data_IF_760822383942
#
_entry.id   IF_760822383942
#
_cell.length_a   1.000
_cell.length_b   1.000
_cell.length_c   1.000
_cell.angle_alpha   90.00
_cell.angle_beta   90.00
_cell.angle_gamma   90.00
#
_symmetry.space_group_name_H-M   'P 1'
#
loop_
_entity.id
_entity.type
_entity.pdbx_description
1 polymer ?
#
# COMPACT_ATOMS: atom_id res chain seq x y z
N UNK A 1 -10.05 -26.12 15.47
CA UNK A 1 -8.42 -26.33 15.58
C UNK A 1 -7.84 -25.49 16.61
N UNK A 2 -7.82 -24.07 16.64
CA UNK A 2 -7.43 -23.11 17.63
C UNK A 2 -8.05 -23.13 18.91
N UNK A 3 -9.17 -23.28 18.81
CA UNK A 3 -9.87 -23.01 20.07
C UNK A 3 -9.13 -24.17 21.32
N UNK A 4 -9.18 -25.35 20.52
CA UNK A 4 -8.77 -26.57 21.73
C UNK A 4 -7.33 -26.37 21.70
N UNK A 5 -6.31 -25.66 21.32
CA UNK A 5 -4.78 -25.74 21.04
C UNK A 5 -4.40 -24.69 21.92
N UNK A 6 -5.28 -23.39 22.20
CA UNK A 6 -4.80 -22.58 22.81
C UNK A 6 -5.78 -21.74 23.69
N UNK A 7 -7.13 -22.26 24.46
CA UNK A 7 -8.11 -21.62 24.87
C UNK A 7 -8.65 -20.43 24.55
N UNK A 8 -8.65 -20.00 22.97
CA UNK A 8 -9.20 -18.86 22.35
C UNK A 8 -11.05 -18.58 22.67
N UNK A 9 -11.71 -18.11 23.54
CA UNK A 9 -13.05 -17.76 23.48
C UNK A 9 -13.57 -17.38 22.04
N UNK A 10 -14.85 -17.21 21.83
CA UNK A 10 -15.45 -16.98 20.36
C UNK A 10 -14.98 -15.51 19.75
N UNK A 11 -15.22 -14.42 21.16
CA UNK A 11 -14.44 -13.21 20.76
C UNK A 11 -13.10 -12.86 20.50
N UNK A 12 -12.25 -13.56 20.98
CA UNK A 12 -10.71 -13.39 20.31
C UNK A 12 -10.89 -14.49 19.23
N UNK A 13 -11.76 -15.41 19.06
CA UNK A 13 -11.42 -16.02 17.58
C UNK A 13 -11.87 -15.36 16.45
N UNK A 14 -13.52 -15.16 16.67
CA UNK A 14 -13.41 -13.69 15.68
C UNK A 14 -12.47 -12.28 15.36
N UNK A 15 -11.78 -12.25 16.18
CA UNK A 15 -10.75 -11.31 16.35
C UNK A 15 -9.38 -11.82 15.34
N UNK A 16 -9.02 -12.62 15.62
CA UNK A 16 -8.30 -13.41 14.96
C UNK A 16 -8.34 -13.80 14.11
N UNK A 17 -9.44 -14.29 12.69
CA UNK A 17 -9.88 -14.39 11.81
C UNK A 17 -10.68 -13.82 11.57
N UNK A 18 -9.93 -11.89 10.90
CA UNK A 18 -10.23 -11.15 10.70
C UNK A 18 -11.65 -10.90 8.99
N UNK A 19 -11.69 -12.31 7.97
CA UNK A 19 -12.49 -12.08 7.82
C UNK A 19 -13.60 -12.77 7.91
N UNK A 20 -14.37 -13.13 9.13
CA UNK A 20 -15.39 -13.84 9.96
C UNK A 20 -15.79 -12.40 10.12
N UNK A 21 -14.87 -11.48 11.19
CA UNK A 21 -15.46 -10.54 11.83
C UNK A 21 -15.80 -9.63 10.56
N UNK A 22 -15.15 -9.40 9.58
CA UNK A 22 -15.52 -7.94 8.37
C UNK A 22 -16.35 -8.79 7.49
N UNK A 23 -17.32 -10.31 7.62
CA UNK A 23 -17.50 -10.36 6.83
C UNK A 23 -17.21 -9.89 5.15
N UNK A 24 -15.98 -10.28 4.92
CA UNK A 24 -15.27 -9.71 3.67
C UNK A 24 -15.91 -10.76 2.35
N UNK A 25 -16.45 -10.61 1.16
CA UNK A 25 -16.81 -11.03 0.43
C UNK A 25 -15.51 -11.82 -0.43
N UNK A 26 -15.22 -12.85 -0.82
CA UNK A 26 -13.83 -13.52 -1.11
C UNK A 26 -14.06 -12.89 -2.52
N UNK A 27 -15.24 -12.86 -3.12
CA UNK A 27 -14.98 -12.47 -4.70
C UNK A 27 -14.91 -10.63 -5.17
N UNK A 28 -14.82 -10.13 -3.71
CA UNK A 28 -14.34 -8.67 -4.29
C UNK A 28 -13.45 -8.48 -3.41
N UNK A 29 -12.04 -9.19 -3.35
CA UNK A 29 -10.74 -8.56 -3.02
C UNK A 29 -9.90 -7.91 -3.97
N UNK A 30 -9.73 -6.20 -3.95
CA UNK A 30 -9.40 -4.97 -4.66
C UNK A 30 -7.77 -5.64 -4.85
N UNK A 31 -7.04 -5.65 -3.83
CA UNK A 31 -5.49 -6.17 -3.73
C UNK A 31 -5.31 -7.13 -4.22
N UNK A 32 -3.89 -6.17 -5.06
CA UNK A 32 -3.17 -7.18 -6.17
C UNK A 32 -2.09 -6.97 -5.05
N UNK A 33 -1.04 -7.83 -6.06
CA UNK A 33 0.50 -8.14 -5.94
C UNK A 33 0.92 -7.56 -6.45
N UNK A 34 2.08 -6.79 -5.60
CA UNK A 34 2.97 -5.60 -6.17
C UNK A 34 4.39 -6.29 -6.87
N UNK A 35 5.10 -6.37 -7.79
CA UNK A 35 5.95 -7.25 -8.62
C UNK A 35 6.29 -6.09 -9.37
N UNK A 36 7.90 -6.31 -9.48
CA UNK A 36 8.69 -5.25 -10.45
C UNK A 36 8.60 -6.27 -11.66
N UNK A 37 7.77 -6.69 -12.50
CA UNK A 37 8.35 -6.93 -13.74
C UNK A 37 7.01 -6.14 -15.05
N UNK A 38 7.21 -5.90 -15.98
CA UNK A 38 6.09 -5.56 -16.78
C UNK A 38 5.91 -6.58 -17.96
N UNK A 39 4.74 -7.63 -17.17
CA UNK A 39 4.27 -8.15 -18.03
C UNK A 39 2.69 -8.10 -18.45
N UNK A 40 2.30 -7.60 -19.07
CA UNK A 40 1.25 -7.26 -19.39
C UNK A 40 -0.12 -8.21 -19.31
N UNK A 41 0.13 -9.61 -19.61
CA UNK A 41 -0.39 -10.98 -19.46
C UNK A 41 -0.54 -11.35 -18.40
N UNK A 42 0.46 -10.63 -17.16
CA UNK A 42 0.09 -11.21 -15.59
C UNK A 42 -0.93 -9.90 -14.89
N UNK A 43 -1.03 -9.10 -15.58
CA UNK A 43 -1.86 -8.15 -15.13
C UNK A 43 -3.39 -8.72 -14.46
N UNK A 44 -4.00 -9.63 -15.17
CA UNK A 44 -5.45 -10.31 -14.70
C UNK A 44 -4.95 -11.60 -14.71
N UNK A 45 -4.93 -12.63 -13.92
CA UNK A 45 -4.98 -14.00 -13.67
C UNK A 45 -5.48 -14.76 -12.67
N UNK A 46 -6.12 -15.74 -12.89
CA UNK A 46 -7.18 -16.13 -12.11
C UNK A 46 -5.94 -17.41 -11.20
N UNK A 47 -6.59 -17.04 -9.45
CA UNK A 47 -5.61 -17.81 -8.45
C UNK A 47 -6.87 -19.00 -8.09
N UNK A 48 -6.35 -19.87 -6.69
CA UNK A 48 -7.47 -20.76 -6.46
C UNK A 48 -7.58 -21.87 -7.08
N UNK A 49 -6.87 -22.41 -7.93
CA UNK A 49 -7.13 -23.06 -8.50
C UNK A 49 -6.95 -24.72 -8.25
N UNK A 50 -5.52 -24.65 -7.37
CA UNK A 50 -5.16 -25.98 -6.60
C UNK A 50 -5.99 -26.63 -6.05
N UNK A 51 -7.41 -26.33 -5.75
CA UNK A 51 -7.86 -27.59 -4.55
C UNK A 51 -8.53 -26.37 -3.56
N UNK A 52 -8.58 -27.71 -2.16
CA UNK A 52 -9.66 -26.89 -1.49
C UNK A 52 -8.75 -25.61 -0.04
N UNK A 53 -7.08 -26.15 -0.33
CA UNK A 53 -6.33 -25.31 0.57
C UNK A 53 -5.72 -24.17 0.06
N UNK A 54 -6.06 -23.85 -1.29
CA UNK A 54 -6.23 -22.75 -2.50
C UNK A 54 -6.99 -21.34 -1.83
N UNK A 55 -7.99 -21.85 -0.97
CA UNK A 55 -9.45 -20.99 -1.23
C UNK A 55 -10.23 -21.26 -2.27
N UNK A 56 -10.82 -19.81 -2.61
CA UNK A 56 -11.63 -19.38 -3.27
C UNK A 56 -10.92 -19.15 -4.72
N UNK A 57 -11.57 -19.89 -6.07
CA UNK A 57 -11.36 -19.01 -6.86
C UNK A 57 -11.57 -17.65 -7.40
N UNK A 58 -10.78 -16.82 -7.88
CA UNK A 58 -11.23 -15.82 -8.06
C UNK A 58 -9.98 -15.06 -9.01
N UNK A 59 -10.54 -14.09 -9.54
CA UNK A 59 -9.61 -12.91 -10.55
C UNK A 59 -8.95 -12.50 -9.20
N UNK A 60 -7.63 -11.69 -9.95
CA UNK A 60 -6.41 -11.13 -9.05
C UNK A 60 -5.38 -10.82 -10.44
N UNK A 61 -4.17 -9.98 -9.82
CA UNK A 61 -3.68 -9.49 -10.37
C UNK A 61 -2.06 -9.40 -10.22
N UNK A 62 -0.93 -9.21 -10.86
CA UNK A 62 0.03 -8.48 -10.32
C UNK A 62 0.08 -6.75 -10.87
N UNK A 63 0.47 -6.38 -10.11
CA UNK A 63 0.37 -4.42 -10.16
C UNK A 63 2.47 -4.14 -10.17
N UNK A 64 2.60 -2.98 -10.46
CA UNK A 64 4.18 -2.27 -9.93
C UNK A 64 4.19 -1.30 -9.52
N UNK A 65 5.47 -1.33 -8.57
CA UNK A 65 5.48 -0.80 -7.36
C UNK A 65 5.16 0.67 -7.78
N UNK A 66 5.80 1.65 -8.66
CA UNK A 66 5.02 2.94 -9.24
C UNK A 66 3.94 3.40 -9.32
N UNK A 67 2.93 2.09 -9.44
CA UNK A 67 1.49 2.14 -9.67
C UNK A 67 0.42 1.79 -8.44
N UNK A 68 1.72 1.78 -7.09
CA UNK A 68 0.72 0.90 -6.03
C UNK A 68 0.00 2.47 -5.23
N UNK A 69 -0.80 1.69 -4.80
CA UNK A 69 -1.45 3.46 -3.60
C UNK A 69 0.20 3.78 -2.48
N UNK A 70 0.16 2.68 -2.22
CA UNK A 70 1.38 2.80 -1.18
C UNK A 70 2.40 4.14 -2.06
N UNK A 71 3.08 3.94 -3.01
CA UNK A 71 3.93 4.90 -3.97
C UNK A 71 2.68 5.91 -3.91
N UNK A 72 2.01 6.27 -4.16
CA UNK A 72 0.94 7.19 -4.10
C UNK A 72 0.98 8.00 -2.66
N UNK A 73 0.43 7.65 -1.54
CA UNK A 73 0.48 7.84 -0.57
C UNK A 73 1.79 8.41 -0.01
N UNK A 74 3.27 7.48 -0.61
CA UNK A 74 4.15 8.70 -0.20
C UNK A 74 4.32 10.09 -0.06
N UNK A 75 4.19 9.77 -1.74
CA UNK A 75 4.76 11.38 -2.63
C UNK A 75 3.42 12.33 -2.09
N UNK A 76 2.64 12.13 -1.48
CA UNK A 76 1.59 12.98 -0.70
C UNK A 76 1.22 13.24 0.38
N UNK A 77 2.28 12.44 1.54
CA UNK A 77 2.53 12.48 2.93
C UNK A 77 2.84 13.24 3.44
N UNK A 78 2.64 13.86 4.24
CA UNK A 78 3.16 15.27 4.62
C UNK A 78 4.17 15.19 5.91
N UNK A 79 4.18 14.09 6.84
CA UNK A 79 5.11 13.32 7.92
C UNK A 79 4.48 12.19 7.85
N UNK A 80 5.10 11.45 9.10
CA UNK A 80 4.96 9.99 9.02
C UNK A 80 3.51 9.89 10.05
N UNK A 81 2.84 10.29 10.78
CA UNK A 81 1.24 10.70 11.20
C UNK A 81 0.55 10.63 10.00
N UNK A 82 0.79 11.65 9.28
CA UNK A 82 -0.54 11.51 7.99
C UNK A 82 -0.30 9.86 7.07
N UNK A 83 1.08 10.04 6.99
CA UNK A 83 1.81 8.56 6.10
C UNK A 83 1.01 7.70 6.77
N UNK A 84 0.99 6.94 7.94
CA UNK A 84 0.55 6.31 9.43
C UNK A 84 -1.09 5.93 8.99
N UNK A 85 -1.84 7.09 8.98
CA UNK A 85 -3.25 7.60 8.72
C UNK A 85 -3.65 7.35 7.51
N UNK A 86 -3.11 7.71 6.46
CA UNK A 86 -3.22 7.20 4.95
C UNK A 86 -3.34 5.92 4.68
N UNK A 87 -2.07 5.17 5.25
CA UNK A 87 -2.28 3.46 5.07
C UNK A 87 -2.73 3.25 5.82
N UNK A 88 -3.76 3.11 6.56
CA UNK A 88 -5.20 2.85 7.07
C UNK A 88 -6.38 2.96 6.39
N UNK A 89 -5.82 4.34 5.45
CA UNK A 89 -7.37 4.28 4.60
C UNK A 89 -7.56 3.62 3.44
N UNK A 90 -6.52 2.47 3.72
CA UNK A 90 -6.27 1.59 1.76
C UNK A 90 -7.60 0.88 1.89
N UNK A 91 -7.87 0.94 0.47
CA UNK A 91 -9.62 -0.21 0.74
C UNK A 91 -8.35 -1.55 -0.11
N UNK A 92 -9.15 -2.59 0.70
CA UNK A 92 -8.52 -3.80 0.05
C UNK A 92 -9.37 -4.79 0.21
N UNK A 93 -10.72 -4.56 0.26
CA UNK A 93 -12.10 -5.50 -0.36
C UNK A 93 -13.01 -4.86 0.04
N UNK A 94 -14.25 -5.56 -0.04
CA UNK A 94 -16.15 -5.17 -0.03
C UNK A 94 -16.67 -6.22 0.78
N UNK A 95 -16.94 -6.12 2.25
CA UNK A 95 -17.60 -6.91 2.65
C UNK A 95 -19.20 -7.79 1.93
N UNK A 96 -20.03 -8.08 2.16
CA UNK A 96 -21.00 -8.75 1.28
C UNK A 96 -22.37 -7.89 1.35
N UNK A 97 -22.55 -6.58 2.19
CA UNK A 97 -23.20 -5.53 1.77
C UNK A 97 -22.78 -4.40 0.66
N UNK A 98 -21.39 -4.70 0.44
CA UNK A 98 -21.00 -3.51 -0.29
C UNK A 98 -20.04 -2.46 -0.27
N UNK A 99 -19.76 -2.63 1.83
CA UNK A 99 -19.02 -1.77 2.49
C UNK A 99 -17.68 -2.10 1.99
N UNK A 100 -16.84 -0.70 1.80
CA UNK A 100 -15.25 -1.12 1.65
C UNK A 100 -14.78 -1.30 2.95
N UNK A 101 -14.17 -2.05 3.01
CA UNK A 101 -13.04 -2.83 4.14
C UNK A 101 -11.57 -1.98 3.27
N UNK A 102 -11.35 -1.67 4.98
CA UNK A 102 -9.91 -1.10 4.93
C UNK A 102 -8.56 -1.81 5.72
N UNK A 103 -7.53 -1.16 5.22
CA UNK A 103 -6.17 -1.88 5.90
C UNK A 103 -6.31 -1.30 7.14
N UNK A 104 -6.93 -0.49 8.15
CA UNK A 104 -7.22 -0.23 9.40
C UNK A 104 -8.07 -1.03 10.11
N UNK A 105 -9.13 -1.74 9.22
CA UNK A 105 -10.15 -2.60 9.48
C UNK A 105 -9.11 -4.18 9.95
N UNK A 106 -8.36 -3.95 9.04
CA UNK A 106 -7.89 -5.02 9.23
C UNK A 106 -6.58 -5.24 10.09
N UNK A 107 -6.37 -3.99 10.84
CA UNK A 107 -5.41 -3.96 11.63
C UNK A 107 -3.75 -3.29 10.98
N UNK A 108 -3.48 -3.68 9.90
CA UNK A 108 -2.03 -3.80 9.53
C UNK A 108 -2.07 -2.59 8.60
N UNK A 109 -2.14 -1.07 9.05
CA UNK A 109 -1.75 -0.17 8.17
C UNK A 109 -0.44 0.72 9.10
N UNK A 110 -0.88 0.11 10.93
CA UNK A 110 0.36 0.03 11.62
C UNK A 110 1.25 -0.62 11.17
N UNK A 111 1.84 -1.49 10.96
CA UNK A 111 3.01 -2.79 10.64
C UNK A 111 2.85 -1.86 8.83
N UNK A 112 2.46 -1.56 8.07
CA UNK A 112 2.65 -1.04 7.27
C UNK A 112 3.71 0.40 7.15
N UNK A 113 3.29 0.94 8.14
CA UNK A 113 3.49 2.14 8.66
C UNK A 113 4.95 2.29 8.71
N UNK A 114 5.31 0.95 9.66
CA UNK A 114 6.37 0.43 10.40
C UNK A 114 7.77 0.04 9.35
N UNK A 115 7.38 -0.20 7.73
CA UNK A 115 8.17 -0.86 7.19
C UNK A 115 8.58 0.35 6.35
N UNK A 116 7.62 1.21 6.25
CA UNK A 116 7.58 2.38 5.52
C UNK A 116 8.39 3.59 6.31
N UNK A 117 8.82 3.61 7.86
CA UNK A 117 9.41 4.48 8.27
C UNK A 117 10.99 4.98 8.11
N UNK A 118 11.60 4.80 7.23
CA UNK A 118 12.93 4.96 6.70
C UNK A 118 12.20 6.03 5.11
N UNK A 119 11.06 5.15 4.25
CA UNK A 119 11.07 5.31 2.74
C UNK A 119 10.52 6.72 3.15
N UNK A 120 10.24 7.73 4.04
CA UNK A 120 9.49 8.86 4.41
C UNK A 120 10.37 9.79 3.74
N UNK A 121 11.81 9.66 4.51
CA UNK A 121 12.68 10.34 4.32
C UNK A 121 13.43 10.54 2.88
N UNK A 122 13.16 11.66 2.38
CA UNK A 122 13.79 11.58 0.89
C UNK A 122 15.53 11.51 1.06
N UNK A 123 15.78 10.72 0.03
CA UNK A 123 17.20 10.41 -0.25
C UNK A 123 18.19 11.66 -0.92
N UNK A 124 18.97 12.23 -0.43
CA UNK A 124 19.91 13.23 -1.27
C UNK A 124 20.85 13.09 -1.71
N UNK A 125 21.25 12.59 -3.03
CA UNK A 125 22.08 12.57 -4.00
C UNK A 125 22.47 13.70 -4.58
N UNK A 126 24.00 13.19 -5.25
CA UNK A 126 24.89 14.09 -6.47
C UNK A 126 24.35 13.76 -7.42
N UNK A 127 24.59 14.82 -8.63
CA UNK A 127 24.51 14.96 -10.04
C UNK A 127 26.06 14.39 -10.83
N UNK A 128 26.54 14.25 -12.15
CA UNK A 128 27.50 14.57 -12.43
C UNK A 128 28.28 15.57 -12.06
N UNK A 129 26.98 16.81 -11.89
CA UNK A 129 27.97 18.04 -11.85
C UNK A 129 28.09 18.40 -10.85
N UNK A 130 27.64 17.64 -9.62
CA UNK A 130 27.82 17.98 -8.43
C UNK A 130 26.93 18.69 -7.22
N UNK A 131 25.20 18.79 -8.91
CA UNK A 131 24.35 19.44 -8.21
C UNK A 131 23.46 18.07 -7.02
N UNK A 132 22.88 18.87 -6.39
CA UNK A 132 22.50 18.31 -5.19
C UNK A 132 20.63 18.05 -5.82
N UNK A 133 20.57 16.43 -5.68
CA UNK A 133 19.22 16.06 -6.16
C UNK A 133 18.66 14.80 -5.36
N UNK A 134 17.52 15.36 -5.19
CA UNK A 134 16.05 14.49 -4.06
C UNK A 134 16.01 13.17 -5.03
N UNK A 135 15.62 11.94 -4.57
CA UNK A 135 15.22 11.01 -5.28
C UNK A 135 14.42 10.67 -4.01
N UNK A 136 13.06 10.66 -3.89
CA UNK A 136 11.82 9.55 -2.92
C UNK A 136 11.07 9.39 -3.55
N UNK A 137 9.78 9.43 -3.34
CA UNK A 137 8.41 8.88 -4.11
C UNK A 137 8.36 9.13 -5.63
N UNK A 138 7.95 7.87 -6.29
CA UNK A 138 7.98 8.17 -7.72
C UNK A 138 6.55 7.27 -8.63
N UNK A 139 5.60 7.87 -8.02
CA UNK A 139 4.43 7.33 -8.17
C UNK A 139 4.42 7.80 -10.09
N UNK A 140 3.45 6.97 -10.88
CA UNK A 140 3.28 6.93 -12.40
C UNK A 140 2.79 8.35 -12.08
N UNK A 141 3.29 9.40 -13.70
CA UNK A 141 2.46 10.52 -13.63
C UNK A 141 1.26 10.80 -13.53
N UNK A 142 0.24 9.44 -14.46
CA UNK A 142 -0.69 9.18 -14.84
C UNK A 142 -1.85 9.27 -13.61
N UNK A 143 -1.23 9.07 -12.53
CA UNK A 143 -1.68 9.28 -11.06
C UNK A 143 -2.34 10.27 -10.94
N UNK A 144 -1.59 11.40 -11.15
CA UNK A 144 -2.32 13.15 -11.32
C UNK A 144 -2.26 13.60 -9.97
N UNK A 145 -1.18 13.10 -8.91
CA UNK A 145 -1.07 13.59 -7.57
C UNK A 145 -0.31 15.40 -7.58
N UNK A 146 0.40 15.53 -8.81
CA UNK A 146 0.89 16.63 -8.89
C UNK A 146 2.67 16.88 -9.45
N UNK A 147 2.90 16.43 -7.65
CA UNK A 147 3.92 17.00 -7.25
C UNK A 147 5.28 15.20 -7.20
N UNK A 148 6.14 14.60 -6.97
CA UNK A 148 6.97 14.05 -6.95
C UNK A 148 6.87 13.35 -5.45
N UNK A 149 7.25 14.48 -4.21
CA UNK A 149 7.38 14.52 -3.21
C UNK A 149 7.19 15.43 -2.36
N UNK A 150 5.76 15.41 -1.81
CA UNK A 150 5.50 17.52 -0.46
C UNK A 150 6.71 17.16 0.23
N UNK A 151 7.74 16.08 1.06
CA UNK A 151 8.37 16.44 1.68
C UNK A 151 9.68 17.02 1.68
N UNK A 152 10.55 16.01 0.15
CA UNK A 152 11.13 16.48 -0.45
C UNK A 152 11.17 18.20 -1.05
N UNK A 153 10.09 18.71 -1.55
CA UNK A 153 10.10 20.15 -1.92
C UNK A 153 9.92 20.76 -0.89
N UNK A 154 9.44 21.05 0.24
CA UNK A 154 9.40 21.42 1.46
C UNK A 154 11.02 21.37 1.73
N UNK A 155 11.72 20.20 1.92
CA UNK A 155 13.12 20.31 2.06
C UNK A 155 13.61 21.28 1.24
N UNK A 156 13.67 21.08 -0.31
CA UNK A 156 13.97 21.43 -1.14
C UNK A 156 14.07 22.76 -0.87
N UNK A 157 12.82 23.32 -0.60
CA UNK A 157 12.85 25.09 -1.18
C UNK A 157 13.14 25.78 0.64
N UNK A 158 13.40 25.06 1.66
CA UNK A 158 14.27 25.58 2.80
C UNK A 158 15.97 25.49 2.42
N UNK A 159 16.27 24.15 1.54
CA UNK A 159 18.04 24.68 1.33
C UNK A 159 18.71 25.47 0.92
N UNK A 160 17.70 25.63 -0.73
CA UNK A 160 17.94 25.94 -1.74
C UNK A 160 17.59 27.19 -2.17
N UNK A 161 17.58 28.00 -3.57
CA UNK A 161 17.27 28.89 -3.73
C UNK A 161 16.26 28.95 -5.06
N UNK A 162 16.48 27.55 -5.77
CA UNK A 162 16.08 27.07 -6.88
C UNK A 162 15.80 25.57 -6.76
N UNK A 163 14.08 24.98 -6.85
CA UNK A 163 13.72 23.83 -6.94
C UNK A 163 13.07 23.37 -7.85
N UNK A 164 13.67 22.78 -8.83
CA UNK A 164 12.91 22.31 -10.27
C UNK A 164 12.66 20.75 -9.90
N UNK A 165 11.25 20.41 -9.68
CA UNK A 165 10.75 19.11 -9.43
C UNK A 165 9.77 18.58 -11.25
N UNK A 166 9.53 17.29 -11.75
CA UNK A 166 8.79 17.08 -12.08
C UNK A 166 6.79 17.05 -11.85
N UNK A 167 6.50 17.17 -12.51
CA UNK A 167 4.71 17.15 -12.25
C UNK A 167 4.26 17.20 -13.62
#
# INVERSE_FOLDING_TARGET
RMQHERNYNDEQLERLTKMRRLDIDPTRVEMGWIMDFCAQSLRHIVIGMGGRQDGFMMQSKFGIAVGSECMAILSIANDLADLKKRLNEITVAFDKSGKPVTTGDLEVGNAMAAFMRNTINPTLMCTAEYNPCFVHAGPFANIAVGQSSIIADRVGLKLFDYHVTES
#
